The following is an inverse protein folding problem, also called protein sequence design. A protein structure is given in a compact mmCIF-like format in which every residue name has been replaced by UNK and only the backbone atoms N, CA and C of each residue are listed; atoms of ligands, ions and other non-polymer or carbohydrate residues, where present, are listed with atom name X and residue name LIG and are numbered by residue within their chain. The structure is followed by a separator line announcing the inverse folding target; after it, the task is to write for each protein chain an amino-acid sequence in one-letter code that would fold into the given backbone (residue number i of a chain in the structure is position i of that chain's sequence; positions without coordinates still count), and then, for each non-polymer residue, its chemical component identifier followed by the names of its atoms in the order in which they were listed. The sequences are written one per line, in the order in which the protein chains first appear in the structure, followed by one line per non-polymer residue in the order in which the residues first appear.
data_IF_307783308991
#
_entry.id   IF_307783308991
#
_cell.length_a   1.000
_cell.length_b   1.000
_cell.length_c   1.000
_cell.angle_alpha   90.00
_cell.angle_beta   90.00
_cell.angle_gamma   90.00
#
_symmetry.space_group_name_H-M   'P 1'
#
loop_
_entity.id
_entity.type
_entity.pdbx_description
1 polymer ?
#
# COMPACT_ATOMS: atom_id res chain seq x y z
N UNK A 1 28.44 -19.00 23.04
CA UNK A 1 28.30 -19.93 21.55
C UNK A 1 26.66 -19.87 21.26
N UNK A 2 26.16 -18.70 20.82
CA UNK A 2 24.84 -18.98 20.17
C UNK A 2 24.49 -19.58 19.30
N UNK A 3 24.15 -21.03 18.96
CA UNK A 3 22.94 -21.67 17.96
C UNK A 3 22.83 -20.38 17.40
N UNK A 4 22.38 -20.64 15.97
CA UNK A 4 21.64 -20.22 15.23
C UNK A 4 20.26 -21.10 15.14
N UNK A 5 19.33 -20.12 15.35
CA UNK A 5 17.94 -21.02 15.07
C UNK A 5 17.73 -21.51 13.43
N UNK A 6 17.85 -22.57 13.51
CA UNK A 6 17.14 -23.39 12.18
C UNK A 6 16.08 -22.80 11.30
N UNK A 7 16.22 -22.53 10.14
CA UNK A 7 15.09 -21.58 9.51
C UNK A 7 14.23 -23.17 8.90
N UNK A 8 13.14 -23.11 8.83
CA UNK A 8 12.05 -24.03 8.61
C UNK A 8 12.39 -24.13 7.08
N UNK A 9 12.29 -25.19 6.10
CA UNK A 9 12.50 -25.61 4.86
C UNK A 9 11.14 -25.01 4.21
N UNK A 10 11.37 -24.07 3.09
CA UNK A 10 10.20 -24.27 2.00
C UNK A 10 9.42 -25.18 1.91
N UNK A 11 8.24 -25.38 1.88
CA UNK A 11 7.10 -26.42 1.31
C UNK A 11 6.96 -26.26 -0.33
N UNK A 12 7.01 -27.40 -1.25
CA UNK A 12 6.52 -27.62 -2.61
C UNK A 12 5.34 -27.18 -2.94
N UNK A 13 4.80 -26.96 -3.95
CA UNK A 13 3.91 -26.35 -4.46
C UNK A 13 2.84 -28.00 -4.58
N UNK A 14 1.70 -28.00 -3.62
CA UNK A 14 0.27 -28.20 -4.29
C UNK A 14 -0.14 -29.18 -3.10
N UNK A 15 -0.02 -28.27 -1.56
CA UNK A 15 -0.67 -28.67 -0.25
C UNK A 15 -1.88 -27.50 -0.04
N UNK A 16 -3.03 -28.12 1.00
CA UNK A 16 -3.86 -27.64 1.28
C UNK A 16 -3.79 -26.16 2.48
N UNK A 17 -4.52 -24.94 2.00
CA UNK A 17 -3.94 -23.90 3.11
C UNK A 17 -4.27 -23.86 4.73
N UNK A 18 -3.56 -24.46 5.24
CA UNK A 18 -3.66 -24.21 6.91
C UNK A 18 -2.97 -23.89 7.34
N UNK A 19 -1.46 -23.47 7.18
CA UNK A 19 -0.41 -23.14 7.88
C UNK A 19 -0.30 -21.48 7.53
N UNK A 20 -0.37 -20.81 6.44
CA UNK A 20 -0.21 -20.06 6.06
C UNK A 20 -0.28 -18.18 6.59
N UNK A 21 -1.11 -18.43 7.73
CA UNK A 21 -1.82 -17.03 8.67
C UNK A 21 -0.80 -16.81 9.70
N UNK A 22 0.22 -17.97 10.28
CA UNK A 22 1.23 -17.96 11.18
C UNK A 22 2.80 -17.42 10.73
N UNK A 23 3.14 -18.03 8.90
CA UNK A 23 4.42 -17.58 8.64
C UNK A 23 3.93 -15.65 8.39
N UNK A 24 2.82 -15.43 7.79
CA UNK A 24 2.68 -14.36 7.34
C UNK A 24 2.84 -13.07 8.34
N UNK A 25 2.24 -13.32 9.88
CA UNK A 25 2.69 -13.05 10.62
C UNK A 25 4.07 -12.76 11.35
N UNK A 26 5.15 -13.76 11.54
CA UNK A 26 5.96 -13.84 11.65
C UNK A 26 6.78 -12.94 10.97
N UNK A 27 7.20 -13.27 9.57
CA UNK A 27 7.89 -12.15 8.23
C UNK A 27 7.32 -10.54 8.56
N UNK A 28 5.80 -10.57 8.70
CA UNK A 28 5.54 -9.29 8.83
C UNK A 28 6.22 -8.45 10.55
N UNK A 29 6.25 -9.20 11.10
CA UNK A 29 6.90 -8.64 12.32
C UNK A 29 8.68 -8.54 12.61
N UNK A 30 9.03 -9.33 11.50
CA UNK A 30 10.34 -9.64 11.08
C UNK A 30 10.41 -7.71 9.83
N UNK A 31 9.53 -7.30 9.81
CA UNK A 31 9.60 -5.96 8.94
C UNK A 31 9.45 -5.25 9.56
N UNK A 32 9.41 -4.97 11.31
CA UNK A 32 9.66 -4.15 12.32
C UNK A 32 10.72 -4.78 12.93
N UNK A 33 11.73 -5.00 13.01
CA UNK A 33 12.98 -5.60 13.39
C UNK A 33 13.93 -5.21 12.40
N UNK A 34 15.39 -4.72 12.97
CA UNK A 34 16.67 -4.63 12.57
C UNK A 34 16.77 -5.20 11.29
N UNK A 35 16.68 -5.32 10.22
CA UNK A 35 17.41 -6.22 9.11
C UNK A 35 15.79 -6.35 8.22
N UNK A 36 14.84 -5.38 8.54
CA UNK A 36 13.51 -5.40 7.68
C UNK A 36 13.57 -4.89 6.12
N UNK A 37 15.25 -3.98 6.33
CA UNK A 37 15.68 -3.52 4.48
C UNK A 37 16.22 -4.66 3.88
N UNK A 38 16.34 -5.78 4.60
CA UNK A 38 16.87 -6.91 3.53
C UNK A 38 15.88 -7.53 2.68
N UNK A 39 14.52 -7.00 3.22
CA UNK A 39 13.13 -7.59 2.50
C UNK A 39 12.64 -6.38 1.93
N UNK A 40 11.74 -7.48 0.28
CA UNK A 40 10.69 -6.91 -0.53
C UNK A 40 9.70 -7.54 -0.42
N UNK A 41 8.95 -6.67 -0.73
CA UNK A 41 7.23 -7.11 -0.94
C UNK A 41 6.92 -7.27 -2.22
N UNK A 42 6.03 -8.64 -1.96
CA UNK A 42 5.03 -8.86 -3.42
C UNK A 42 3.55 -9.22 -2.86
N UNK A 43 3.25 -10.01 -4.18
CA UNK A 43 1.43 -9.76 -3.56
C UNK A 43 1.31 -11.13 -4.43
N UNK A 44 0.30 -11.91 -3.52
CA UNK A 44 -0.64 -12.65 -4.64
C UNK A 44 -1.98 -12.28 -4.49
N UNK A 45 -3.15 -12.36 -4.89
CA UNK A 45 -4.05 -12.42 -4.53
C UNK A 45 -4.25 -11.54 -2.74
N UNK A 46 -3.75 -10.80 -2.95
CA UNK A 46 -4.17 -9.76 -1.63
C UNK A 46 -2.77 -9.92 -0.75
N UNK A 47 -2.85 -11.09 -0.88
CA UNK A 47 -1.84 -11.77 0.36
C UNK A 47 -0.31 -10.73 0.16
N UNK A 48 0.30 -10.31 1.17
CA UNK A 48 1.56 -9.99 0.99
C UNK A 48 2.26 -11.07 1.12
N UNK A 49 3.80 -11.41 0.44
CA UNK A 49 4.53 -12.03 0.25
C UNK A 49 6.00 -11.40 0.21
N UNK A 50 7.02 -12.04 0.85
CA UNK A 50 8.57 -11.35 0.99
C UNK A 50 9.64 -12.48 0.27
N UNK A 51 10.25 -11.60 -0.12
CA UNK A 51 11.35 -12.17 -1.51
C UNK A 51 12.81 -11.48 -0.16
N UNK A 52 14.31 -12.27 -0.05
CA UNK A 52 15.02 -11.06 0.41
C UNK A 52 15.79 -10.63 -0.72
N UNK A 53 16.58 -9.45 -0.39
CA UNK A 53 16.95 -8.38 -1.43
C UNK A 53 18.11 -9.08 -2.34
N UNK A 54 18.99 -9.63 -1.42
CA UNK A 54 20.08 -10.53 -1.11
C UNK A 54 19.73 -11.63 -2.63
N UNK A 55 18.68 -12.07 -2.70
CA UNK A 55 18.41 -13.19 -3.39
C UNK A 55 18.16 -13.11 -4.94
N UNK A 56 18.60 -11.88 -5.34
CA UNK A 56 18.21 -11.46 -6.79
C UNK A 56 17.41 -12.31 -7.51
N UNK A 57 18.55 -12.48 -9.20
CA UNK A 57 18.17 -13.58 -9.72
C UNK A 57 16.69 -13.05 -10.82
N UNK A 58 16.80 -11.71 -10.70
CA UNK A 58 15.45 -10.57 -11.59
C UNK A 58 15.95 -10.77 -13.24
N UNK A 59 15.77 -11.51 -13.84
CA UNK A 59 15.88 -11.37 -15.20
C UNK A 59 15.74 -9.90 -16.42
N UNK A 60 16.20 -8.89 -16.54
CA UNK A 60 15.66 -8.13 -17.17
C UNK A 60 15.32 -8.10 -18.84
N UNK A 61 16.02 -9.36 -19.52
CA UNK A 61 15.26 -9.96 -20.36
C UNK A 61 14.25 -10.85 -20.93
N UNK A 62 14.12 -11.31 -20.42
CA UNK A 62 12.65 -11.44 -19.76
C UNK A 62 11.49 -10.89 -19.60
N UNK A 63 11.47 -9.87 -19.39
CA UNK A 63 10.96 -8.39 -19.05
C UNK A 63 10.84 -7.40 -19.27
N UNK A 64 9.85 -6.28 -19.78
CA UNK A 64 9.64 -5.15 -20.03
C UNK A 64 8.41 -4.68 -19.61
N UNK A 65 8.75 -3.17 -19.21
CA UNK A 65 7.64 -2.33 -18.89
C UNK A 65 7.33 -1.47 -19.79
N UNK A 66 5.96 -1.40 -19.82
CA UNK A 66 5.58 -0.50 -20.81
C UNK A 66 4.41 0.12 -20.18
N UNK A 67 3.70 1.27 -20.96
CA UNK A 67 2.71 1.75 -20.40
C UNK A 67 1.56 0.96 -21.04
N UNK A 68 0.13 0.98 -20.12
CA UNK A 68 -0.80 0.46 -20.38
C UNK A 68 -2.31 1.13 -20.21
N UNK A 69 -3.40 0.47 -20.58
CA UNK A 69 -4.43 1.02 -20.52
C UNK A 69 -4.95 1.32 -19.02
N UNK A 70 -6.14 2.15 -18.85
CA UNK A 70 -6.67 1.98 -17.39
C UNK A 70 -7.14 0.44 -16.62
N UNK A 71 -7.91 -0.14 -17.40
CA UNK A 71 -8.79 -1.20 -17.20
C UNK A 71 -8.09 -2.38 -17.04
N UNK A 72 -6.92 -3.02 -17.87
CA UNK A 72 -6.25 -3.88 -16.93
C UNK A 72 -5.24 -3.36 -15.95
N UNK A 73 -4.53 -2.03 -15.97
CA UNK A 73 -4.05 -1.92 -14.48
C UNK A 73 -4.83 -1.76 -13.27
N UNK A 74 -6.26 -1.33 -13.30
CA UNK A 74 -6.65 -1.28 -12.14
C UNK A 74 -7.50 -3.03 -12.18
N UNK A 75 -7.45 -3.66 -12.84
CA UNK A 75 -8.29 -5.31 -12.61
C UNK A 75 -7.36 -5.63 -12.20
N UNK A 76 -6.06 -5.73 -12.18
CA UNK A 76 -4.36 -6.38 -11.82
C UNK A 76 -4.41 -5.92 -10.66
N UNK A 77 -4.84 -4.05 -10.08
CA UNK A 77 -4.33 -3.98 -9.08
C UNK A 77 -5.46 -4.46 -7.83
N UNK A 78 -6.59 -4.40 -8.46
CA UNK A 78 -7.74 -4.37 -7.67
C UNK A 78 -7.92 -5.96 -7.13
N UNK A 79 -7.24 -6.77 -8.18
CA UNK A 79 -6.88 -8.78 -7.94
C UNK A 79 -5.67 -8.76 -6.73
N UNK A 80 -5.06 -7.85 -6.53
CA UNK A 80 -3.53 -7.86 -6.26
C UNK A 80 -3.19 -6.98 -5.13
N UNK A 81 -3.01 -6.10 -5.16
CA UNK A 81 -2.84 -5.31 -4.19
C UNK A 81 -3.81 -5.24 -2.41
N UNK A 82 -3.70 -4.74 -1.51
CA UNK A 82 -4.19 -5.10 -0.26
C UNK A 82 -5.22 -3.94 -0.33
N UNK A 83 -4.97 -2.93 -0.83
CA UNK A 83 -5.69 -1.61 -0.92
C UNK A 83 -7.23 -1.99 -1.70
N UNK A 84 -7.19 -3.19 -2.61
CA UNK A 84 -8.46 -3.76 -3.36
C UNK A 84 -9.02 -2.19 -4.16
N UNK A 85 -8.35 -1.59 -4.56
CA UNK A 85 -8.79 -0.13 -5.22
C UNK A 85 -8.07 0.93 -6.30
N UNK A 86 -8.62 1.33 -6.93
CA UNK A 86 -7.58 2.08 -7.85
C UNK A 86 -7.71 3.52 -8.09
N UNK A 87 -6.64 4.58 -7.54
CA UNK A 87 -7.01 6.02 -7.41
C UNK A 87 -7.08 6.54 -8.48
N UNK A 88 -7.22 8.19 -8.65
CA UNK A 88 -7.27 8.21 -10.48
C UNK A 88 -5.68 8.58 -10.92
N UNK A 89 -5.20 7.84 -12.04
CA UNK A 89 -3.74 7.68 -12.27
C UNK A 89 -3.36 8.28 -13.70
N UNK A 90 -2.69 8.92 -13.83
CA UNK A 90 -2.43 9.72 -15.09
C UNK A 90 -1.48 8.97 -16.10
N UNK A 91 -0.70 8.60 -15.57
CA UNK A 91 0.25 6.82 -16.54
C UNK A 91 0.46 5.72 -15.56
N UNK A 92 -0.33 4.84 -15.99
CA UNK A 92 -0.06 3.53 -15.42
C UNK A 92 0.87 2.47 -16.78
N UNK A 93 2.05 1.54 -15.75
CA UNK A 93 2.81 0.94 -16.49
C UNK A 93 2.65 -0.82 -15.95
N UNK A 94 2.53 -1.04 -16.91
CA UNK A 94 2.88 -3.03 -16.60
C UNK A 94 4.41 -3.51 -16.86
N UNK A 95 4.30 -4.21 -15.42
CA UNK A 95 5.84 -4.93 -15.92
C UNK A 95 5.23 -6.30 -16.08
N UNK A 96 5.90 -7.03 -17.95
CA UNK A 96 4.97 -7.83 -18.00
C UNK A 96 6.78 -8.90 -18.54
N UNK A 97 6.06 -9.93 -18.55
CA UNK A 97 7.18 -11.40 -18.97
C UNK A 97 6.75 -11.89 -20.08
N UNK A 98 7.71 -11.65 -20.94
CA UNK A 98 7.93 -11.60 -22.76
C UNK A 98 7.73 -12.93 -23.01
N UNK A 99 8.57 -13.78 -22.34
CA UNK A 99 8.35 -15.52 -22.76
C UNK A 99 7.26 -15.74 -22.44
N UNK A 100 6.06 -15.35 -21.42
CA UNK A 100 5.04 -15.90 -21.42
C UNK A 100 3.60 -15.16 -22.26
N UNK A 101 2.73 -15.92 -22.95
CA UNK A 101 1.25 -15.39 -22.87
C UNK A 101 0.65 -14.32 -21.99
N UNK A 102 0.02 -13.29 -22.78
CA UNK A 102 -0.87 -11.89 -21.73
C UNK A 102 -1.75 -13.61 -21.58
N UNK A 103 -2.05 -12.79 -20.20
CA UNK A 103 -3.67 -13.37 -20.15
C UNK A 103 -5.02 -13.17 -20.51
N UNK A 104 -6.28 -13.82 -20.35
CA UNK A 104 -7.20 -12.93 -20.46
C UNK A 104 -7.85 -11.48 -20.05
N UNK A 105 -7.70 -10.22 -20.80
CA UNK A 105 -7.67 -9.06 -20.79
C UNK A 105 -6.61 -8.44 -20.64
N UNK A 106 -5.55 -8.88 -20.59
CA UNK A 106 -4.04 -8.09 -20.28
C UNK A 106 -3.74 -7.49 -22.16
N UNK A 107 -2.81 -6.76 -21.75
CA UNK A 107 -2.21 -6.14 -22.90
C UNK A 107 -1.26 -6.98 -24.02
N UNK A 108 -1.16 -6.83 -24.98
CA UNK A 108 -0.49 -7.49 -25.59
C UNK A 108 0.89 -7.46 -25.81
N UNK A 109 1.97 -8.18 -25.94
CA UNK A 109 3.47 -8.40 -25.82
C UNK A 109 3.62 -9.20 -24.82
N UNK A 110 3.15 -9.85 -23.54
CA UNK A 110 3.44 -10.56 -22.61
C UNK A 110 2.69 -10.49 -21.25
N UNK A 111 2.71 -11.76 -20.30
CA UNK A 111 1.81 -12.11 -19.11
C UNK A 111 2.05 -10.85 -18.47
N UNK A 112 1.33 -10.24 -17.72
CA UNK A 112 1.37 -9.17 -16.70
C UNK A 112 1.32 -9.70 -15.49
N UNK A 113 2.79 -9.25 -15.08
CA UNK A 113 3.13 -9.52 -13.42
C UNK A 113 3.30 -8.33 -12.83
N UNK A 114 3.18 -7.20 -12.95
CA UNK A 114 2.95 -6.25 -11.73
C UNK A 114 2.56 -4.81 -12.68
N UNK A 115 2.01 -3.99 -11.57
CA UNK A 115 1.68 -2.68 -12.30
C UNK A 115 2.55 -1.74 -11.46
N UNK A 116 2.62 -0.28 -11.99
CA UNK A 116 3.32 0.98 -11.19
C UNK A 116 2.12 2.28 -11.66
N UNK A 117 1.26 2.43 -10.96
CA UNK A 117 0.68 3.31 -11.01
C UNK A 117 0.92 5.24 -10.65
N UNK A 118 1.28 5.72 -11.92
CA UNK A 118 1.22 7.89 -11.55
C UNK A 118 0.39 8.25 -11.32
N UNK A 119 -0.44 8.92 -10.01
CA UNK A 119 -1.58 9.18 -10.22
C UNK A 119 -1.45 10.59 -9.08
N UNK A 120 -3.19 11.01 -9.10
CA UNK A 120 -3.04 12.83 -8.54
C UNK A 120 -3.45 11.73 -7.19
N UNK A 121 -2.55 12.75 -5.92
CA UNK A 121 -2.89 12.89 -4.98
C UNK A 121 -4.15 13.60 -4.05
N UNK A 122 -4.38 12.78 -3.53
CA UNK A 122 -6.24 13.57 -2.54
C UNK A 122 -5.65 14.87 -2.46
N UNK A 123 -4.40 15.31 -2.59
CA UNK A 123 -4.25 16.72 -1.98
C UNK A 123 -2.87 17.41 -2.84
N UNK A 124 -3.26 17.83 -3.71
CA UNK A 124 -2.15 18.39 -4.77
C UNK A 124 -0.88 19.24 -3.48
N UNK A 125 -1.24 19.66 -2.83
CA UNK A 125 0.01 20.04 -1.73
C UNK A 125 0.61 19.07 -1.18
N UNK A 126 0.53 18.03 -1.91
CA UNK A 126 1.58 16.96 -1.54
C UNK A 126 3.02 16.87 -2.14
N UNK A 127 2.35 18.03 -3.73
CA UNK A 127 3.35 18.24 -4.68
C UNK A 127 3.84 18.98 -4.37
N UNK A 128 3.88 20.12 -3.66
CA UNK A 128 4.73 21.44 -3.22
C UNK A 128 6.63 21.22 -2.65
N UNK A 129 6.62 19.93 -2.51
CA UNK A 129 8.07 19.81 -2.44
C UNK A 129 8.94 19.79 -3.68
N UNK A 130 7.90 19.61 -4.86
CA UNK A 130 8.96 20.24 -5.85
C UNK A 130 8.53 21.74 -6.25
N UNK A 131 9.48 22.80 -5.65
CA UNK A 131 9.11 23.95 -5.75
C UNK A 131 9.17 24.25 -6.78
N UNK A 132 10.37 24.03 -8.06
CA UNK A 132 10.56 24.23 -9.17
C UNK A 132 9.64 23.40 -10.55
N UNK A 133 8.56 22.84 -10.12
CA UNK A 133 7.65 21.99 -10.93
C UNK A 133 6.11 22.20 -10.89
N UNK A 134 5.11 22.07 -12.15
CA UNK A 134 3.93 22.57 -11.97
C UNK A 134 3.35 21.06 -11.54
N UNK A 135 2.77 21.13 -10.51
CA UNK A 135 1.88 20.23 -10.01
C UNK A 135 0.94 19.36 -10.81
N UNK A 136 1.06 18.24 -10.90
CA UNK A 136 -0.04 17.37 -11.65
C UNK A 136 0.56 17.39 -13.48
N UNK A 137 1.25 18.11 -13.45
CA UNK A 137 1.64 18.71 -14.88
C UNK A 137 2.90 17.96 -14.92
N UNK A 138 3.78 18.16 -14.14
CA UNK A 138 5.93 17.63 -14.37
C UNK A 138 5.81 16.97 -13.05
N UNK A 139 4.58 17.05 -12.00
CA UNK A 139 5.03 15.94 -10.38
C UNK A 139 4.01 15.09 -10.29
N UNK A 140 3.62 13.94 -10.14
CA UNK A 140 2.82 12.94 -9.62
C UNK A 140 3.12 12.00 -8.29
N UNK A 141 2.51 11.60 -7.78
CA UNK A 141 2.36 10.82 -6.84
C UNK A 141 2.79 8.90 -7.32
N UNK A 142 3.31 8.07 -7.02
CA UNK A 142 3.89 6.85 -6.57
C UNK A 142 2.49 6.16 -6.15
N UNK A 143 1.07 6.33 -6.85
CA UNK A 143 0.11 5.98 -5.64
C UNK A 143 -0.21 4.00 -5.89
N UNK A 144 0.05 3.38 -6.25
CA UNK A 144 0.01 2.46 -6.52
C UNK A 144 1.33 1.08 -6.98
N UNK A 145 2.13 0.40 -6.34
CA UNK A 145 3.39 0.00 -7.03
C UNK A 145 2.73 -1.81 -6.23
N UNK A 146 2.42 -2.69 -7.69
CA UNK A 146 2.16 -3.76 -7.20
C UNK A 146 2.79 -4.99 -8.24
N UNK A 147 3.34 -5.71 -7.68
CA UNK A 147 4.25 -7.21 -8.29
C UNK A 147 3.89 -8.31 -7.84
N UNK A 148 3.86 -9.31 -8.89
CA UNK A 148 3.31 -10.67 -8.33
C UNK A 148 4.81 -11.34 -7.43
N UNK A 149 4.44 -12.34 -6.49
CA UNK A 149 5.26 -13.03 -5.57
C UNK A 149 6.22 -14.12 -6.97
N UNK A 150 5.28 -14.28 -8.23
CA UNK A 150 6.47 -14.95 -9.41
C UNK A 150 7.81 -13.28 -9.47
N UNK A 151 7.72 -12.40 -9.59
CA UNK A 151 8.82 -10.96 -9.68
C UNK A 151 10.18 -11.67 -8.91
N UNK A 152 11.07 -11.77 -9.39
CA UNK A 152 12.65 -12.01 -8.44
C UNK A 152 12.71 -11.12 -7.56
N UNK A 153 13.77 -10.78 -6.84
CA UNK A 153 14.14 -9.60 -6.17
C UNK A 153 14.85 -8.70 -7.11
N UNK A 154 14.70 -7.63 -6.76
CA UNK A 154 15.23 -6.21 -7.95
C UNK A 154 14.46 -5.65 -8.65
N UNK A 155 13.57 -6.93 -8.90
CA UNK A 155 12.61 -6.15 -9.95
C UNK A 155 11.74 -5.00 -9.88
N UNK A 156 11.65 -4.74 -8.58
CA UNK A 156 10.89 -3.63 -8.32
C UNK A 156 11.49 -2.16 -8.69
N UNK A 157 12.77 -2.29 -8.38
CA UNK A 157 13.47 -0.82 -8.69
C UNK A 157 14.31 -1.00 -9.86
N UNK A 158 14.48 -1.93 -10.83
CA UNK A 158 14.11 -2.29 -12.44
C UNK A 158 12.74 -1.56 -12.67
N UNK A 159 11.90 -1.94 -12.28
CA UNK A 159 10.26 -1.55 -13.39
C UNK A 159 10.06 -0.01 -12.82
N UNK A 160 10.66 0.91 -11.51
CA UNK A 160 10.58 1.87 -11.56
C UNK A 160 11.90 2.57 -12.13
N UNK A 161 12.75 2.64 -12.37
CA UNK A 161 14.18 2.96 -13.10
C UNK A 161 13.19 2.88 -14.97
N UNK A 162 12.78 1.90 -15.15
CA UNK A 162 12.32 1.97 -16.66
C UNK A 162 10.95 2.60 -16.57
N UNK A 163 9.47 2.95 -16.06
CA UNK A 163 8.78 3.57 -15.89
C UNK A 163 8.92 5.52 -15.42
N UNK A 164 10.16 5.43 -14.80
CA UNK A 164 10.32 6.61 -14.92
C UNK A 164 10.96 7.62 -16.01
N UNK A 165 11.72 6.38 -16.27
CA UNK A 165 12.38 6.81 -17.73
C UNK A 165 11.30 7.36 -18.90
N UNK A 166 10.21 6.35 -19.00
CA UNK A 166 9.04 6.71 -19.71
C UNK A 166 8.65 8.14 -19.50
N UNK A 167 8.26 8.18 -17.80
CA UNK A 167 7.31 9.12 -17.59
C UNK A 167 7.92 10.38 -17.73
N UNK A 168 9.44 10.61 -17.80
CA UNK A 168 10.21 11.71 -18.14
C UNK A 168 10.27 12.59 -19.52
N UNK A 169 10.36 11.21 -20.42
CA UNK A 169 9.89 11.38 -21.50
C UNK A 169 8.85 12.21 -22.13
N UNK A 170 7.55 12.13 -21.16
CA UNK A 170 5.99 12.92 -20.96
C UNK A 170 6.29 14.12 -19.99
N UNK A 171 7.64 14.64 -19.83
CA UNK A 171 7.58 15.45 -19.04
C UNK A 171 7.50 15.81 -17.46
N UNK A 172 7.30 14.75 -16.91
CA UNK A 172 7.23 13.87 -15.54
C UNK A 172 8.92 14.31 -15.29
N UNK A 173 9.10 14.99 -13.87
CA UNK A 173 10.44 15.25 -13.38
C UNK A 173 10.10 15.25 -12.05
N UNK A 174 9.06 14.97 -11.09
CA UNK A 174 8.84 14.59 -9.99
C UNK A 174 8.45 13.52 -9.36
N UNK A 175 8.36 12.74 -8.35
CA UNK A 175 7.48 11.94 -7.85
C UNK A 175 7.63 11.92 -6.30
N UNK A 176 6.13 11.84 -5.90
CA UNK A 176 6.19 11.70 -4.22
C UNK A 176 5.44 10.07 -4.13
N UNK A 177 6.10 9.66 -3.20
CA UNK A 177 5.22 8.18 -2.81
C UNK A 177 5.26 8.49 -0.72
N UNK A 178 4.33 7.35 -0.58
CA UNK A 178 4.23 7.35 0.90
C UNK A 178 4.28 6.11 1.15
N UNK A 179 4.27 6.06 2.45
CA UNK A 179 4.47 4.57 2.79
C UNK A 179 3.43 4.39 4.11
N UNK A 180 2.43 3.90 4.36
CA UNK A 180 1.80 3.97 6.03
C UNK A 180 2.30 2.69 7.04
N UNK A 181 2.79 2.85 7.66
CA UNK A 181 3.76 1.68 8.82
C UNK A 181 2.54 1.39 9.17
N UNK A 182 1.31 1.56 9.39
CA UNK A 182 0.23 1.09 10.47
C UNK A 182 0.02 -0.16 9.75
N UNK A 183 -0.20 -1.11 10.75
CA UNK A 183 -0.59 -3.03 10.13
C UNK A 183 -2.22 -2.64 10.14
N UNK A 184 -3.49 -3.43 9.22
CA UNK A 184 -4.25 -3.18 9.52
C UNK A 184 -4.76 -4.91 9.37
N UNK A 185 -5.17 -5.53 10.92
CA UNK A 185 -5.45 -6.87 11.14
C UNK A 185 -6.97 -6.69 11.20
N UNK A 186 -7.78 -8.33 10.71
CA UNK A 186 -9.24 -8.39 10.95
C UNK A 186 -8.92 -9.63 11.83
N UNK A 187 -9.76 -9.59 12.33
CA UNK A 187 -9.89 -11.69 13.38
C UNK A 187 -10.48 -12.15 12.38
N UNK A 188 -11.10 -13.62 11.93
CA UNK A 188 -11.51 -14.39 11.20
C UNK A 188 -11.51 -15.87 12.26
N UNK A 189 -12.41 -16.48 11.53
CA UNK A 189 -12.60 -17.83 12.18
C UNK A 189 -11.23 -18.62 12.40
N UNK A 190 -10.51 -18.02 11.40
CA UNK A 190 -9.04 -18.95 11.18
C UNK A 190 -7.84 -18.12 12.17
N UNK A 191 -8.60 -17.16 12.24
CA UNK A 191 -7.13 -16.20 13.45
C UNK A 191 -6.89 -15.14 12.68
N UNK A 192 -6.02 -14.35 12.87
CA UNK A 192 -5.71 -12.82 12.31
C UNK A 192 -4.73 -13.07 11.43
N UNK A 193 -5.87 -11.95 10.26
CA UNK A 193 -5.91 -11.87 8.75
C UNK A 193 -5.40 -10.32 8.49
N UNK A 194 -4.05 -10.05 7.83
CA UNK A 194 -3.86 -8.78 7.36
C UNK A 194 -4.95 -8.43 6.06
N UNK A 195 -5.16 -7.36 6.75
CA UNK A 195 -6.01 -6.08 5.60
C UNK A 195 -4.87 -5.21 5.13
N UNK A 196 -4.24 -5.04 5.71
CA UNK A 196 -2.66 -4.09 5.32
C UNK A 196 -1.65 -4.51 6.25
N UNK A 197 -0.49 -5.08 5.59
CA UNK A 197 0.83 -5.43 6.35
C UNK A 197 1.14 -4.17 7.15
N UNK A 198 1.43 -3.27 6.31
CA UNK A 198 2.28 -1.77 7.28
C UNK A 198 3.32 -1.79 6.33
N UNK A 199 4.14 -1.04 6.31
CA UNK A 199 5.39 -0.83 5.75
C UNK A 199 6.02 0.74 6.04
N UNK A 200 7.00 0.83 5.87
CA UNK A 200 8.21 1.95 5.68
C UNK A 200 9.00 2.57 4.40
N UNK A 201 8.30 1.71 3.41
CA UNK A 201 8.82 1.71 2.30
C UNK A 201 10.38 1.86 1.78
N UNK A 202 10.87 0.59 2.48
CA UNK A 202 12.18 0.36 2.16
C UNK A 202 12.42 0.47 0.60
N UNK A 203 11.36 -0.13 -0.20
CA UNK A 203 11.84 0.20 -1.95
C UNK A 203 12.27 1.70 -2.32
N UNK A 204 11.81 2.71 -1.60
CA UNK A 204 11.30 4.00 -1.85
C UNK A 204 13.58 4.51 -1.22
N UNK A 205 13.36 4.33 -0.15
CA UNK A 205 14.72 4.75 0.73
C UNK A 205 15.86 4.28 0.58
N UNK A 206 16.08 2.65 -0.01
CA UNK A 206 17.04 2.40 0.28
C UNK A 206 17.04 1.26 -1.41
N UNK A 207 16.22 1.04 -2.03
CA UNK A 207 15.97 0.74 -3.22
C UNK A 207 16.06 1.39 -4.63
N UNK A 208 15.65 2.85 -4.40
CA UNK A 208 15.49 3.72 -5.56
C UNK A 208 15.48 4.98 -5.25
N UNK A 209 16.17 5.46 -4.48
CA UNK A 209 17.13 7.03 -4.35
C UNK A 209 16.00 8.09 -4.10
N UNK A 210 15.20 7.78 -3.54
CA UNK A 210 14.26 8.68 -3.09
C UNK A 210 14.71 9.32 -1.60
N UNK A 211 14.38 10.76 -1.57
CA UNK A 211 14.87 11.59 -0.50
C UNK A 211 13.43 11.33 0.36
N UNK A 212 13.82 10.88 1.75
CA UNK A 212 13.20 11.04 2.92
C UNK A 212 12.77 12.05 3.34
N UNK A 213 11.72 12.27 3.46
CA UNK A 213 10.73 13.68 4.00
C UNK A 213 10.59 13.92 5.33
N UNK A 214 10.35 12.82 6.46
CA UNK A 214 9.52 12.58 7.42
C UNK A 214 8.43 11.71 7.42
N UNK A 215 7.46 12.44 8.27
CA UNK A 215 5.80 11.83 7.72
C UNK A 215 5.06 13.22 7.64
N UNK A 216 4.08 12.32 7.47
CA UNK A 216 2.38 13.67 7.13
C UNK A 216 2.57 13.65 8.63
N UNK A 217 1.28 14.59 8.72
CA UNK A 217 0.45 14.95 10.06
C UNK A 217 -0.41 13.62 10.85
N UNK A 218 0.06 13.59 11.97
CA UNK A 218 -0.57 12.28 12.78
C UNK A 218 -1.78 13.06 12.90
N UNK A 219 -2.76 12.07 12.63
CA UNK A 219 -4.60 12.07 12.48
C UNK A 219 -5.13 10.66 13.25
N UNK A 220 -6.50 10.96 14.10
CA UNK A 220 -6.47 9.87 14.53
C UNK A 220 -7.77 9.30 12.96
N UNK A 221 -8.18 8.44 12.77
CA UNK A 221 -8.95 7.13 11.75
C UNK A 221 -9.89 6.45 12.37
N UNK A 222 -10.71 6.30 11.88
CA UNK A 222 -12.23 5.22 12.11
C UNK A 222 -11.73 3.92 11.49
N UNK A 223 -11.52 2.93 12.34
CA UNK A 223 -11.46 1.92 11.68
C UNK A 223 -12.42 0.91 11.74
N UNK A 224 -13.14 0.28 10.77
CA UNK A 224 -13.91 -0.80 11.02
C UNK A 224 -13.92 -2.17 11.31
N UNK A 225 -14.68 -2.87 12.08
CA UNK A 225 -14.38 -4.59 12.07
C UNK A 225 -13.75 -5.29 10.72
N UNK A 226 -14.15 -4.62 9.83
CA UNK A 226 -13.56 -5.19 8.68
C UNK A 226 -12.05 -5.12 8.49
N UNK A 227 -11.25 -4.23 9.28
CA UNK A 227 -9.92 -3.79 9.70
C UNK A 227 -9.61 -2.47 8.49
N UNK A 228 -10.69 -2.02 8.07
CA UNK A 228 -10.61 -0.60 6.97
C UNK A 228 -10.84 1.01 7.48
N UNK A 229 -10.38 1.46 6.64
CA UNK A 229 -10.69 3.14 7.13
C UNK A 229 -12.00 3.35 6.86
N UNK A 230 -12.95 3.92 7.82
CA UNK A 230 -13.66 5.04 7.26
C UNK A 230 -13.52 6.83 6.82
N UNK A 231 -12.97 6.82 6.17
CA UNK A 231 -12.10 7.96 5.90
C UNK A 231 -13.17 9.31 6.55
N UNK A 232 -12.61 10.54 6.71
CA UNK A 232 -13.04 11.36 7.04
C UNK A 232 -14.27 12.08 6.08
N UNK A 233 -14.08 12.22 4.97
CA UNK A 233 -14.52 12.29 3.68
C UNK A 233 -15.95 11.88 3.60
N UNK A 234 -15.72 10.56 3.73
CA UNK A 234 -17.01 9.74 3.43
C UNK A 234 -18.09 9.74 4.91
N UNK A 235 -17.44 9.64 6.09
CA UNK A 235 -18.08 9.89 7.25
C UNK A 235 -18.69 11.61 6.82
N UNK A 236 -18.54 12.66 6.54
CA UNK A 236 -18.51 13.76 6.02
C UNK A 236 -19.87 13.70 5.12
N UNK A 237 -19.86 12.92 4.20
CA UNK A 237 -21.28 12.79 3.70
C UNK A 237 -22.34 12.31 4.48
N UNK A 238 -22.05 11.53 5.26
CA UNK A 238 -23.18 10.65 5.81
C UNK A 238 -23.97 11.89 6.67
N UNK A 239 -22.53 12.79 7.78
CA UNK A 239 -23.23 13.80 8.16
C UNK A 239 -24.03 14.69 7.62
N UNK A 240 -23.97 14.98 6.48
CA UNK A 240 -24.61 16.25 6.14
C UNK A 240 -25.54 15.97 4.51
N UNK A 241 -25.56 14.90 4.59
CA UNK A 241 -26.51 13.92 3.78
C UNK A 241 -26.08 14.36 1.87
N UNK A 242 -24.86 14.35 2.25
CA UNK A 242 -24.20 14.12 0.69
C UNK A 242 -24.01 13.44 -0.47
N UNK A 243 -24.16 13.73 -1.53
CA UNK A 243 -23.99 12.60 -2.35
C UNK A 243 -22.88 11.75 -2.31
N UNK A 244 -23.58 9.86 -2.34
CA UNK A 244 -22.83 8.90 -1.87
C UNK A 244 -22.21 8.40 -0.82
N UNK A 245 -23.41 9.25 0.69
CA UNK A 245 -23.70 8.94 1.63
C UNK A 245 -24.36 7.05 2.01
N UNK A 246 -25.47 7.09 0.80
CA UNK A 246 -25.69 5.75 0.82
C UNK A 246 -25.03 4.65 1.11
N UNK A 247 -24.14 4.58 -0.39
CA UNK A 247 -23.12 3.64 -0.09
C UNK A 247 -21.78 3.44 1.32
N UNK A 248 -22.42 4.46 2.16
CA UNK A 248 -21.46 4.50 3.30
C UNK A 248 -22.10 4.00 4.18
N UNK A 249 -23.98 4.10 4.15
CA UNK A 249 -24.98 3.37 4.88
C UNK A 249 -25.01 2.57 4.84
N UNK A 250 -24.95 1.56 3.66
CA UNK A 250 -25.09 0.28 3.23
C UNK A 250 -24.07 -0.45 3.75
N UNK A 251 -22.71 0.02 3.76
CA UNK A 251 -21.79 -0.81 4.13
C UNK A 251 -21.64 -1.00 5.62
N UNK A 252 -22.19 0.78 6.58
CA UNK A 252 -22.06 0.02 7.87
C UNK A 252 -22.93 -0.91 8.47
N UNK A 253 -24.08 -1.10 7.63
CA UNK A 253 -25.27 -2.08 7.91
C UNK A 253 -24.93 -3.59 7.76
N UNK A 254 -24.29 -3.31 6.79
CA UNK A 254 -23.21 -4.94 5.91
C UNK A 254 -22.61 -5.45 7.01
N UNK A 255 -21.68 -4.35 8.37
CA UNK A 255 -21.07 -4.82 9.26
C UNK A 255 -22.19 -5.15 10.53
N UNK A 256 -23.10 -4.48 10.65
CA UNK A 256 -24.42 -5.02 11.82
C UNK A 256 -24.95 -3.66 12.42
N UNK A 257 -24.47 -2.51 11.58
CA UNK A 257 -25.52 -1.41 12.27
C UNK A 257 -26.56 -1.34 11.90
N UNK A 258 -27.61 -1.03 12.95
CA UNK A 258 -29.16 -0.59 12.25
C UNK A 258 -29.52 0.34 11.15
N UNK A 259 -30.11 0.05 10.05
CA UNK A 259 -30.68 1.04 9.71
C UNK A 259 -30.97 2.58 9.92
N UNK A 260 -30.40 3.51 8.95
CA UNK A 260 -31.78 4.87 9.24
C UNK A 260 -32.33 4.81 9.47
N UNK A 261 -33.57 5.31 10.73
CA UNK A 261 -34.85 5.65 10.82
C UNK A 261 -35.08 6.66 9.07
N UNK A 262 -36.23 6.62 8.63
CA UNK A 262 -36.65 8.13 8.04
C UNK A 262 -36.35 9.12 9.27
N UNK A 263 -36.17 10.17 8.28
CA UNK A 263 -35.66 11.73 8.81
C UNK A 263 -34.45 11.77 9.80
N UNK A 264 -34.48 10.39 10.10
CA UNK A 264 -33.25 10.72 11.29
C UNK A 264 -31.93 11.57 10.80
N UNK A 265 -31.41 12.05 11.70
CA UNK A 265 -30.36 13.14 11.35
C UNK A 265 -28.61 12.51 11.35
N UNK A 266 -28.44 12.69 9.95
CA UNK A 266 -27.08 11.88 9.65
C UNK A 266 -25.70 11.65 10.56
N UNK A 267 -25.78 12.81 11.04
CA UNK A 267 -24.56 12.95 11.86
C UNK A 267 -24.85 11.87 13.35
N UNK A 268 -25.98 11.95 13.68
CA UNK A 268 -26.98 11.16 14.86
C UNK A 268 -26.91 9.74 14.78
N UNK A 269 -27.02 9.24 13.80
CA UNK A 269 -27.23 8.13 13.29
C UNK A 269 -25.95 7.74 12.74
N UNK A 270 -24.71 8.11 12.50
CA UNK A 270 -23.62 7.83 11.93
C UNK A 270 -23.14 7.44 13.28
N UNK A 271 -23.05 8.06 14.08
CA UNK A 271 -22.26 8.28 15.83
C UNK A 271 -23.03 7.04 16.17
N UNK A 272 -24.49 6.17 16.31
CA UNK A 272 -24.64 4.98 16.68
C UNK A 272 -24.16 4.23 16.02
N UNK A 273 -24.30 4.35 14.76
CA UNK A 273 -23.91 3.07 13.77
C UNK A 273 -22.32 2.96 13.75
N UNK A 274 -21.49 3.30 14.55
CA UNK A 274 -20.09 3.25 14.40
C UNK A 274 -19.75 2.62 15.78
N UNK A 275 -20.82 3.39 16.49
CA UNK A 275 -20.79 2.31 17.74
C UNK A 275 -21.48 0.67 17.97
N UNK A 276 -22.30 0.72 17.45
CA UNK A 276 -23.12 -0.55 17.21
C UNK A 276 -22.38 -1.60 16.36
N UNK A 277 -21.59 -1.14 15.21
CA UNK A 277 -20.65 -2.28 14.59
C UNK A 277 -18.89 -2.35 15.41
N UNK A 278 -18.84 -1.06 16.29
CA UNK A 278 -17.93 -1.32 17.53
C UNK A 278 -16.65 -1.28 16.48
N UNK A 279 -17.02 0.51 15.81
CA UNK A 279 -16.04 0.98 15.30
C UNK A 279 -14.68 1.75 16.03
N UNK A 280 -13.39 1.65 15.85
CA UNK A 280 -12.16 2.22 17.15
C UNK A 280 -11.98 3.54 16.44
N UNK A 281 -10.79 3.97 17.35
CA UNK A 281 -10.34 4.75 16.93
C UNK A 281 -9.13 4.54 16.71
N UNK A 282 -8.16 4.59 15.45
CA UNK A 282 -6.46 4.35 15.77
C UNK A 282 -6.12 6.01 15.55
N UNK A 283 -4.90 6.08 16.46
CA UNK A 283 -3.53 7.29 16.76
C UNK A 283 -2.93 6.94 15.58
N UNK A 284 -3.02 7.74 14.04
CA UNK A 284 -2.23 7.30 13.34
C UNK A 284 -1.16 8.03 13.47
N UNK A 285 0.46 7.99 13.21
CA UNK A 285 1.59 8.78 13.48
C UNK A 285 1.75 9.74 12.44
N UNK A 286 1.15 9.19 11.00
CA UNK A 286 1.21 9.77 9.90
C UNK A 286 2.37 8.67 8.91
N UNK A 287 1.25 8.68 7.64
CA UNK A 287 2.37 7.97 6.62
C UNK A 287 4.16 8.80 6.12
N UNK A 288 4.99 7.90 5.60
CA UNK A 288 6.23 8.30 5.53
C UNK A 288 6.34 8.57 4.23
N UNK A 289 7.08 9.58 4.07
CA UNK A 289 6.68 10.92 2.58
C UNK A 289 8.15 10.57 2.37
N UNK A 290 7.99 10.04 0.64
CA UNK A 290 9.53 10.11 -0.39
C UNK A 290 9.32 10.70 -1.63
N UNK A 291 10.08 11.85 -1.41
CA UNK A 291 10.22 12.46 -3.09
C UNK A 291 11.64 12.22 -4.14
N UNK A 292 11.22 11.84 -4.90
CA UNK A 292 12.29 11.88 -6.53
C UNK A 292 12.00 12.50 -7.26
N UNK A 293 13.63 13.46 -7.45
CA UNK A 293 13.66 13.93 -8.53
C UNK A 293 14.13 12.80 -10.25
N UNK A 294 13.38 13.24 -11.09
CA UNK A 294 13.61 12.14 -12.35
C UNK A 294 13.74 12.40 -13.82
N UNK A 295 14.58 12.09 -14.54
CA UNK A 295 14.92 12.76 -15.92
C UNK A 295 16.09 13.09 -15.85
N UNK A 296 16.31 13.75 -17.39
CA UNK A 296 17.79 14.88 -17.77
C UNK A 296 17.47 15.86 -16.60
N UNK A 297 19.28 16.10 -15.78
CA UNK A 297 19.09 17.22 -15.19
C UNK A 297 18.25 17.28 -13.92
N UNK A 298 17.68 16.13 -13.68
CA UNK A 298 17.30 15.76 -12.14
C UNK A 298 18.00 16.72 -11.05
N UNK A 299 19.60 16.35 -11.00
CA UNK A 299 20.23 17.01 -10.01
C UNK A 299 20.17 18.56 -10.00
N UNK A 300 19.49 19.38 -10.65
CA UNK A 300 19.55 20.54 -10.72
C UNK A 300 17.96 21.09 -9.81
N UNK A 301 17.19 20.23 -10.02
CA UNK A 301 15.87 20.34 -9.11
C UNK A 301 15.74 20.35 -7.47
N UNK A 302 15.73 21.02 -7.19
CA UNK A 302 15.31 21.23 -5.61
C UNK A 302 14.36 20.65 -4.88
N UNK A 303 14.71 19.84 -3.68
CA UNK A 303 13.70 19.22 -2.72
C UNK A 303 13.36 20.44 -1.67
N UNK A 304 11.92 20.77 -1.31
CA UNK A 304 12.00 21.55 0.10
C UNK A 304 11.61 20.68 1.33
N UNK A 305 12.12 21.36 2.04
CA UNK A 305 12.61 20.75 3.46
C UNK A 305 14.14 19.85 3.77
N UNK A 306 14.23 19.82 4.42
CA UNK A 306 14.71 18.54 4.39
C UNK A 306 15.62 17.34 4.40
N UNK A 307 16.20 16.72 3.72
CA UNK A 307 16.17 15.13 3.42
C UNK A 307 16.57 14.87 5.30
N UNK A 308 15.97 13.59 5.14
CA UNK A 308 16.24 13.09 6.63
C UNK A 308 16.77 11.47 6.20
N UNK A 309 17.47 10.82 7.12
CA UNK A 309 17.92 9.39 6.72
C UNK A 309 16.24 8.83 7.17
N UNK A 310 16.24 7.83 6.18
CA UNK A 310 15.10 7.03 5.73
C UNK A 310 15.01 5.61 7.07
N UNK A 311 14.37 5.41 7.96
CA UNK A 311 13.45 4.35 8.25
C UNK A 311 14.43 2.96 7.85
N UNK A 312 14.91 2.08 8.81
CA UNK A 312 15.10 0.67 8.52
C UNK A 312 14.67 0.15 9.13
N UNK A 313 13.51 0.08 9.94
CA UNK A 313 12.91 -0.59 10.97
C UNK A 313 11.63 0.39 11.65
N UNK A 314 10.24 -0.52 11.88
CA UNK A 314 9.44 0.27 12.78
C UNK A 314 9.57 0.41 13.90
N UNK A 315 9.93 1.62 14.94
CA UNK A 315 10.54 1.60 15.77
C UNK A 315 9.02 1.52 16.64
N UNK A 316 8.96 0.63 17.64
CA UNK A 316 8.04 0.27 18.36
C UNK A 316 6.89 1.63 18.86
N UNK A 317 5.95 1.73 18.72
CA UNK A 317 4.80 3.08 19.51
C UNK A 317 5.52 2.83 21.41
N UNK A 318 5.54 3.92 21.40
CA UNK A 318 6.18 4.19 22.91
C UNK A 318 5.07 3.82 23.93
N UNK A 319 3.44 4.08 23.45
CA UNK A 319 2.38 3.04 23.63
C UNK A 319 2.17 1.90 23.53
N UNK A 320 2.89 0.78 24.48
CA UNK A 320 2.09 -0.44 24.69
C UNK A 320 0.72 -0.23 24.78
N UNK A 321 -0.08 -0.36 23.75
CA UNK A 321 -1.16 -1.38 24.13
C UNK A 321 -1.38 -1.73 25.01
N UNK A 322 -1.49 -1.56 26.75
CA UNK A 322 -1.23 -2.42 27.42
C UNK A 322 -2.58 -3.56 27.05
N UNK A 323 -1.44 -4.53 27.36
CA UNK A 323 -1.77 -5.88 27.26
C UNK A 323 -2.69 -6.24 28.15
N UNK A 324 -3.66 -6.43 28.02
CA UNK A 324 -4.62 -6.84 28.42
C UNK A 324 -5.24 -6.98 26.46
N UNK A 325 -4.55 -7.91 25.87
CA UNK A 325 -4.49 -8.18 24.23
C UNK A 325 -3.49 -6.85 23.34
N UNK A 326 -2.93 -7.48 22.50
CA UNK A 326 -1.94 -6.30 21.67
C UNK A 326 -2.98 -5.67 20.88
N UNK A 327 -2.76 -4.94 20.16
CA UNK A 327 -3.72 -4.77 18.92
C UNK A 327 -4.02 -5.47 17.48
N UNK A 328 -4.43 -6.50 17.98
CA UNK A 328 -5.22 -7.50 16.97
C UNK A 328 -6.32 -6.48 16.91
N UNK A 329 -6.87 -5.89 16.22
CA UNK A 329 -8.23 -5.76 15.99
C UNK A 329 -9.06 -7.35 15.67
N UNK A 330 -9.38 -7.67 17.26
CA UNK A 330 -9.71 -8.83 17.08
C UNK A 330 -11.68 -8.22 17.56
N UNK A 331 -12.36 -8.33 15.96
CA UNK A 331 -13.53 -8.63 16.07
C UNK A 331 -14.18 -9.85 16.46
N UNK A 332 -15.17 -10.27 17.23
CA UNK A 332 -15.44 -11.76 17.21
C UNK A 332 -16.15 -11.90 15.67
N UNK A 333 -16.28 -13.01 14.93
CA UNK A 333 -17.47 -13.26 14.03
C UNK A 333 -18.36 -13.55 14.69
N UNK A 334 -19.88 -13.01 14.26
CA UNK A 334 -20.83 -13.67 15.09
C UNK A 334 -21.33 -14.78 14.65
#
# INVERSE_FOLDING_TARGET
MHEPLETPRRTRPGEPYGEWGDFALAEQLELRQPGADAWCQRWDRRLPTWRRTRDGGFDPEAHRVVRIPEAPAKRFTVAHHYSASWPVVRLAYGLQRVDQLPGPGEPEGGRLVGVLAFGVPMNTAVLNVFPDLMPLKESLELSRMCLLDSVASNGESWACARAFQDAASKGIRGIVAHADPVPRVRLTADGPSYVMPGHIGHVYGHGQGFAYLGRTRARRQTVLPDATVLNDRAAAKVRRDETGHVAVERRLIALGATARRAEEDGARWLARALEEVGAVVLRHGGCHKYARTIGPHRTRLRLAGPVLPAPRHVRPSPSPIRTAEAPVIVVPSA
#
